data_IF_692287220935
#
_entry.id   IF_692287220935
#
_cell.length_a   1.000
_cell.length_b   1.000
_cell.length_c   1.000
_cell.angle_alpha   90.00
_cell.angle_beta   90.00
_cell.angle_gamma   90.00
#
_symmetry.space_group_name_H-M   'P 1'
#
loop_
_entity.id
_entity.type
_entity.pdbx_description
1 polymer ?
#
# COMPACT_ATOMS: atom_id res chain seq x y z
N UNK A 1 9.74 -4.60 5.42
CA UNK A 1 9.04 -4.59 6.85
C UNK A 1 7.64 -4.06 6.63
N UNK A 2 6.64 -5.17 5.89
CA UNK A 2 4.82 -4.54 6.16
C UNK A 2 4.25 -3.88 7.33
N UNK A 3 3.54 -2.95 6.85
CA UNK A 3 2.99 -1.75 7.52
C UNK A 3 3.62 -0.63 8.25
N UNK A 4 5.10 -0.84 8.59
CA UNK A 4 5.87 -0.03 9.35
C UNK A 4 6.74 0.99 8.83
N UNK A 5 6.57 2.18 8.96
CA UNK A 5 7.71 3.16 8.31
C UNK A 5 8.75 3.34 9.33
N UNK A 6 9.57 3.14 9.21
CA UNK A 6 11.05 3.40 9.95
C UNK A 6 12.00 4.85 9.15
N UNK A 7 12.29 5.63 10.01
CA UNK A 7 12.54 6.57 9.33
C UNK A 7 14.42 6.38 9.54
N UNK A 8 15.30 6.42 8.57
CA UNK A 8 17.06 6.64 9.27
C UNK A 8 16.79 8.04 8.12
N UNK A 9 17.98 8.42 9.35
CA UNK A 9 18.30 10.15 8.98
C UNK A 9 18.52 10.76 7.58
N UNK A 10 18.39 9.87 6.53
CA UNK A 10 18.37 10.21 5.07
C UNK A 10 17.35 10.77 4.93
N UNK A 11 17.09 12.05 4.76
CA UNK A 11 15.74 12.64 4.99
C UNK A 11 15.62 13.67 3.10
N UNK A 12 14.43 13.37 2.64
CA UNK A 12 14.53 14.53 1.28
C UNK A 12 14.53 16.18 1.99
N UNK A 13 15.41 16.99 1.44
CA UNK A 13 15.78 18.04 1.76
C UNK A 13 14.63 19.01 1.79
N UNK A 14 14.38 19.53 2.33
CA UNK A 14 13.53 20.48 3.19
C UNK A 14 13.33 21.69 1.92
N UNK A 15 14.25 22.05 0.88
CA UNK A 15 14.63 22.95 0.11
C UNK A 15 14.42 21.92 -1.29
N UNK A 16 13.00 21.38 -0.93
CA UNK A 16 12.63 20.69 -2.78
C UNK A 16 11.74 22.18 -3.56
N UNK A 17 11.69 23.40 -2.99
CA UNK A 17 11.12 24.55 -3.65
C UNK A 17 12.39 25.19 -4.38
N UNK A 18 13.95 24.89 -3.72
CA UNK A 18 14.68 25.91 -4.18
C UNK A 18 15.68 24.93 -5.60
N UNK A 19 15.44 23.53 -5.21
CA UNK A 19 15.36 22.09 -6.06
C UNK A 19 15.08 22.64 -7.42
N UNK A 20 13.31 23.04 -7.14
CA UNK A 20 12.43 22.95 -8.57
C UNK A 20 13.06 24.24 -9.03
N UNK A 21 12.77 25.64 -8.46
CA UNK A 21 13.37 26.36 -8.83
C UNK A 21 14.49 26.82 -9.67
N UNK A 22 15.81 26.34 -9.18
CA UNK A 22 17.16 26.25 -9.51
C UNK A 22 16.52 24.80 -11.06
N UNK A 23 15.91 24.33 -10.65
CA UNK A 23 16.04 23.26 -11.68
C UNK A 23 15.14 23.94 -13.07
N UNK A 24 13.86 24.54 -12.89
CA UNK A 24 13.88 25.55 -13.69
C UNK A 24 14.96 26.54 -14.77
N UNK A 25 15.39 26.97 -13.63
CA UNK A 25 16.41 27.93 -14.03
C UNK A 25 17.74 27.51 -15.17
N UNK A 26 17.94 26.18 -14.40
CA UNK A 26 18.90 25.69 -15.52
C UNK A 26 18.33 24.72 -16.82
N UNK A 27 17.64 24.07 -16.55
CA UNK A 27 16.52 23.44 -17.73
C UNK A 27 15.20 23.74 -17.44
N UNK A 28 15.07 24.78 -18.56
CA UNK A 28 13.43 25.29 -18.98
C UNK A 28 12.53 24.55 -19.01
N UNK A 29 13.17 22.81 -19.90
CA UNK A 29 11.76 22.25 -20.33
C UNK A 29 11.62 21.23 -18.82
N UNK A 30 12.32 21.09 -17.57
CA UNK A 30 12.20 20.26 -17.08
C UNK A 30 10.91 19.94 -16.55
N UNK A 31 10.56 18.53 -16.53
CA UNK A 31 9.43 17.91 -15.72
C UNK A 31 9.25 17.60 -14.98
N UNK A 32 10.18 18.23 -13.95
CA UNK A 32 10.04 17.95 -12.53
C UNK A 32 8.82 18.72 -11.85
N UNK A 33 8.13 18.27 -11.61
CA UNK A 33 6.64 19.12 -11.19
C UNK A 33 6.47 18.20 -9.59
N UNK A 34 6.32 19.00 -8.30
CA UNK A 34 5.73 18.48 -7.04
C UNK A 34 3.94 18.49 -7.29
N UNK A 35 3.83 17.43 -6.85
CA UNK A 35 2.37 17.47 -6.71
C UNK A 35 1.95 17.88 -5.39
N UNK A 36 1.72 19.18 -4.89
CA UNK A 36 1.48 19.74 -3.74
C UNK A 36 0.29 18.60 -3.26
N UNK A 37 -1.01 19.13 -3.96
CA UNK A 37 -1.99 18.46 -3.46
C UNK A 37 -1.83 17.27 -3.32
N UNK A 38 -1.29 15.97 -3.63
CA UNK A 38 -1.47 15.10 -3.25
C UNK A 38 -0.59 14.68 -1.91
N UNK A 39 0.23 15.38 -1.86
CA UNK A 39 0.85 15.80 -0.25
C UNK A 39 0.30 16.34 0.90
N UNK A 40 -0.79 16.84 0.39
CA UNK A 40 -2.04 17.81 1.60
C UNK A 40 -3.03 16.65 1.93
N UNK A 41 -3.45 15.74 1.31
CA UNK A 41 -4.07 14.13 1.41
C UNK A 41 -3.73 13.44 2.96
N UNK A 42 -4.43 13.49 3.68
CA UNK A 42 -4.10 12.02 4.57
C UNK A 42 -5.23 11.32 5.32
N UNK A 43 -5.23 10.33 5.49
CA UNK A 43 -4.01 9.34 5.41
C UNK A 43 -4.19 9.12 4.08
N UNK A 44 -2.69 8.62 3.64
CA UNK A 44 -2.28 8.08 2.08
C UNK A 44 -1.42 6.86 2.67
N UNK A 45 -1.54 5.79 1.42
CA UNK A 45 -0.78 4.54 1.83
C UNK A 45 0.26 4.77 0.66
N UNK A 46 1.67 3.59 1.30
CA UNK A 46 2.67 3.97 0.60
C UNK A 46 3.28 2.57 0.14
N UNK A 47 3.36 2.40 -0.48
CA UNK A 47 3.39 0.95 -1.38
C UNK A 47 5.04 1.21 -2.02
N UNK A 48 5.86 0.10 -1.17
CA UNK A 48 6.86 -0.26 -1.83
C UNK A 48 7.46 -0.48 -3.49
N UNK A 49 7.85 0.21 -4.58
CA UNK A 49 8.23 -0.30 -5.98
C UNK A 49 9.20 -1.62 -6.00
N UNK A 50 10.39 -2.04 -5.66
CA UNK A 50 11.12 -2.53 -5.88
C UNK A 50 10.89 -3.56 -4.68
N UNK A 51 10.03 -4.84 -4.93
CA UNK A 51 10.00 -5.93 -4.49
C UNK A 51 9.26 -6.44 -5.16
N UNK A 52 8.92 -8.11 -4.96
CA UNK A 52 8.38 -9.13 -5.27
C UNK A 52 6.85 -9.60 -5.08
N UNK A 53 6.41 -8.90 -4.34
CA UNK A 53 5.10 -9.09 -3.25
C UNK A 53 4.79 -7.35 -3.07
N UNK A 54 3.60 -7.09 -2.77
CA UNK A 54 3.16 -5.92 -2.37
C UNK A 54 3.77 -5.67 -0.96
N UNK A 55 4.32 -4.16 -0.79
CA UNK A 55 4.85 -4.21 0.88
C UNK A 55 3.89 -2.53 1.09
N UNK A 56 2.97 -2.51 1.66
CA UNK A 56 2.66 -1.23 1.96
C UNK A 56 2.61 -1.00 3.51
N UNK A 57 2.58 0.80 3.76
CA UNK A 57 2.31 1.10 5.18
C UNK A 57 1.60 2.65 5.08
N UNK A 58 1.00 2.97 5.61
CA UNK A 58 -0.17 4.33 6.28
C UNK A 58 1.21 5.85 6.50
N UNK A 59 0.67 6.26 5.31
CA UNK A 59 1.29 7.75 6.22
C UNK A 59 0.29 9.16 6.68
N UNK A 60 -0.12 9.17 8.10
CA UNK A 60 -0.91 9.92 8.58
C UNK A 60 -0.13 12.15 8.75
N UNK A 61 1.01 12.14 8.46
CA UNK A 61 2.22 13.17 8.43
C UNK A 61 1.94 13.73 7.14
N UNK A 62 1.91 13.20 6.32
CA UNK A 62 2.21 13.52 5.16
C UNK A 62 3.42 13.65 4.36
N UNK A 63 4.39 12.86 4.93
CA UNK A 63 5.59 13.13 4.47
C UNK A 63 6.04 12.88 2.61
N UNK A 64 7.01 13.68 2.32
CA UNK A 64 6.72 13.62 1.10
C UNK A 64 8.01 12.42 0.75
N UNK A 65 7.47 11.47 -0.55
CA UNK A 65 8.18 10.85 -1.06
C UNK A 65 8.67 10.53 -1.89
N UNK A 66 10.12 9.73 -1.98
CA UNK A 66 10.54 9.54 -3.89
C UNK A 66 10.27 8.66 -4.85
N UNK A 67 10.37 8.35 -5.95
CA UNK A 67 9.86 7.82 -6.99
C UNK A 67 9.54 6.34 -6.68
N UNK A 68 11.05 5.80 -5.89
CA UNK A 68 10.64 4.39 -4.92
C UNK A 68 9.78 4.07 -4.58
N UNK A 69 8.23 5.05 -4.00
CA UNK A 69 7.48 4.61 -3.39
C UNK A 69 6.19 5.18 -4.00
N UNK A 70 4.75 3.89 -4.36
CA UNK A 70 3.66 4.48 -5.06
C UNK A 70 3.25 4.99 -3.62
N UNK A 71 2.23 6.12 -4.10
CA UNK A 71 1.45 6.93 -3.30
C UNK A 71 -0.04 6.52 -3.44
N UNK A 72 -0.92 6.17 -2.65
CA UNK A 72 -2.13 5.78 -2.75
C UNK A 72 -2.88 6.36 -1.83
N UNK A 73 -4.03 6.81 -2.77
CA UNK A 73 -5.19 8.24 -1.96
C UNK A 73 -6.22 7.24 -1.98
N UNK A 74 -7.14 7.03 -0.71
CA UNK A 74 -8.26 6.51 -0.91
C UNK A 74 -9.40 7.61 -0.81
N UNK A 75 -10.65 7.13 -1.56
CA UNK A 75 -11.54 8.49 -1.87
C UNK A 75 -12.29 8.08 -0.76
N UNK A 76 -12.82 9.26 -0.67
CA UNK A 76 -14.06 9.47 0.31
C UNK A 76 -14.79 8.31 0.83
N UNK A 77 -14.85 8.25 1.95
CA UNK A 77 -15.67 7.07 2.71
C UNK A 77 -15.09 5.73 2.74
N UNK A 78 -14.02 5.61 1.74
CA UNK A 78 -13.12 4.27 2.18
C UNK A 78 -12.17 4.44 3.06
N UNK A 79 -12.51 3.20 3.69
CA UNK A 79 -11.32 2.95 5.09
C UNK A 79 -10.20 2.93 4.81
N UNK A 80 -8.96 3.68 5.08
CA UNK A 80 -7.35 3.45 4.72
C UNK A 80 -6.78 2.54 4.92
N UNK A 81 -7.30 1.83 6.54
CA UNK A 81 -6.72 0.93 7.11
C UNK A 81 -7.17 -0.34 7.08
N UNK A 82 -8.60 -0.13 6.26
CA UNK A 82 -9.06 -1.56 5.47
C UNK A 82 -8.10 -1.98 4.26
N UNK A 83 -8.07 -0.97 3.15
CA UNK A 83 -7.44 -0.95 2.09
C UNK A 83 -5.91 -1.71 2.22
N UNK A 84 -5.40 -0.81 3.48
CA UNK A 84 -4.22 -0.91 4.40
C UNK A 84 -4.07 -3.16 4.31
N UNK A 85 -5.38 -2.99 5.21
CA UNK A 85 -5.21 -4.59 5.68
C UNK A 85 -5.01 -5.43 4.27
N UNK A 86 -5.85 -5.27 3.27
CA UNK A 86 -6.15 -6.02 1.74
C UNK A 86 -4.97 -6.41 1.09
N UNK A 87 -3.92 -5.00 0.73
CA UNK A 87 -2.84 -5.05 0.28
C UNK A 87 -1.98 -5.38 0.69
N UNK A 88 -1.63 -5.78 2.23
CA UNK A 88 -0.33 -6.14 2.92
C UNK A 88 -0.92 -8.10 2.61
N UNK A 89 -2.01 -8.47 1.90
CA UNK A 89 -2.59 -9.82 2.74
C UNK A 89 -1.53 -11.16 1.64
N UNK A 90 -1.62 -12.29 1.92
CA UNK A 90 -1.12 -13.02 1.15
C UNK A 90 -2.12 -13.57 -0.15
N UNK A 91 -3.23 -13.30 0.03
CA UNK A 91 -4.19 -12.84 -1.25
C UNK A 91 -4.09 -11.75 -2.16
N UNK A 92 -3.39 -10.88 -1.87
CA UNK A 92 -2.82 -9.67 -2.68
C UNK A 92 -1.87 -10.44 -3.25
N UNK A 93 -0.77 -10.58 -2.55
CA UNK A 93 0.37 -11.13 -3.21
C UNK A 93 0.24 -12.05 -4.14
N UNK A 94 -0.48 -12.96 -3.82
CA UNK A 94 -0.56 -14.45 -5.18
C UNK A 94 -1.37 -13.95 -6.11
N UNK A 95 -2.53 -12.54 -6.21
CA UNK A 95 -2.99 -12.12 -6.93
C UNK A 95 -2.18 -11.36 -7.93
N UNK A 96 -1.10 -10.61 -7.15
CA UNK A 96 -0.19 -9.91 -7.76
C UNK A 96 1.20 -10.58 -8.51
N UNK A 97 1.52 -11.86 -7.89
CA UNK A 97 2.21 -12.62 -8.74
C UNK A 97 1.29 -13.36 -9.97
N UNK A 98 0.31 -13.38 -9.97
CA UNK A 98 -0.44 -14.02 -11.40
C UNK A 98 -0.48 -12.91 -12.42
N UNK A 99 -0.47 -11.58 -11.70
CA UNK A 99 -0.47 -10.78 -12.64
C UNK A 99 0.45 -10.48 -13.73
N UNK A 100 2.01 -10.33 -13.00
CA UNK A 100 3.06 -10.04 -13.26
C UNK A 100 4.01 -11.28 -14.14
N UNK A 101 3.85 -12.44 -13.45
CA UNK A 101 4.59 -13.47 -14.54
C UNK A 101 6.28 -13.89 -14.08
N UNK A 102 6.50 -12.26 -13.24
CA UNK A 102 7.73 -12.08 -13.74
C UNK A 102 8.60 -12.91 -11.75
N UNK A 103 7.86 -14.26 -11.54
CA UNK A 103 8.61 -14.43 -10.02
C UNK A 103 9.84 -14.67 -10.25
N UNK A 104 10.75 -14.68 -9.11
CA UNK A 104 12.06 -14.46 -8.92
C UNK A 104 12.86 -13.62 -10.03
N UNK A 105 12.48 -12.50 -10.52
CA UNK A 105 13.09 -11.95 -11.33
C UNK A 105 14.49 -10.80 -10.21
N UNK A 106 15.40 -10.60 -10.20
CA UNK A 106 16.20 -10.17 -9.34
C UNK A 106 16.51 -8.49 -9.47
N UNK A 107 15.32 -8.23 -10.39
CA UNK A 107 15.08 -6.98 -10.40
C UNK A 107 13.33 -6.51 -10.29
N UNK A 108 12.16 -7.54 -9.92
CA UNK A 108 10.94 -7.16 -9.87
C UNK A 108 10.45 -5.94 -8.99
N UNK A 109 9.76 -5.41 -10.03
CA UNK A 109 8.95 -3.99 -9.60
C UNK A 109 7.54 -4.06 -9.58
N UNK A 110 6.76 -3.22 -8.20
CA UNK A 110 5.87 -3.24 -8.59
C UNK A 110 5.04 -2.47 -8.82
N UNK A 111 4.42 -2.23 -10.19
CA UNK A 111 4.20 -1.30 -11.35
C UNK A 111 2.33 -0.74 -10.81
N UNK A 112 2.47 0.71 -10.99
CA UNK A 112 0.94 0.93 -10.84
C UNK A 112 -0.13 0.36 -11.57
N UNK A 113 0.36 0.21 -13.06
CA UNK A 113 -0.45 -0.30 -13.93
C UNK A 113 -1.25 -1.85 -13.65
N UNK A 114 0.07 -2.54 -12.60
CA UNK A 114 -0.16 -4.19 -12.13
C UNK A 114 -1.34 -4.34 -10.56
N UNK A 115 -1.03 -2.63 -10.04
CA UNK A 115 -1.63 -2.75 -8.72
C UNK A 115 -3.08 -2.41 -9.24
N UNK A 116 -3.46 -1.53 -10.17
CA UNK A 116 -4.96 -1.51 -10.65
C UNK A 116 -5.54 -2.47 -11.43
N UNK A 117 -4.94 -3.41 -11.24
CA UNK A 117 -5.65 -4.60 -11.57
C UNK A 117 -5.92 -5.85 -10.65
N UNK A 118 -5.88 -5.54 -9.41
CA UNK A 118 -5.77 -6.53 -8.17
C UNK A 118 -7.21 -5.68 -8.22
N UNK A 119 -8.02 -7.20 -7.11
CA UNK A 119 -9.55 -7.51 -7.29
C UNK A 119 -9.75 -6.83 -5.89
N UNK A 120 -9.65 -5.61 -5.60
CA UNK A 120 -10.20 -5.00 -3.76
C UNK A 120 -11.49 -5.18 -3.75
N UNK A 121 -12.10 -6.16 -2.41
CA UNK A 121 -13.25 -6.06 -2.00
C UNK A 121 -13.89 -4.92 -1.55
N UNK A 122 -14.94 -4.67 -2.45
CA UNK A 122 -15.84 -3.67 -2.61
C UNK A 122 -17.09 -3.78 -1.78
N UNK A 123 -17.55 -3.39 -0.73
CA UNK A 123 -19.39 -3.77 -0.36
C UNK A 123 -19.56 -4.72 0.83
N UNK A 124 -18.28 -5.08 1.29
CA UNK A 124 -18.36 -6.17 2.25
C UNK A 124 -19.29 -5.22 3.74
N UNK A 125 -19.39 -5.96 4.58
CA UNK A 125 -19.76 -5.83 5.86
C UNK A 125 -19.16 -5.08 6.55
N UNK A 126 -19.73 -3.94 7.29
CA UNK A 126 -19.04 -3.43 7.90
C UNK A 126 -18.36 -4.01 9.41
N UNK A 127 -18.63 -4.80 9.84
CA UNK A 127 -17.80 -5.42 10.68
C UNK A 127 -17.00 -6.03 10.13
N UNK A 128 -17.05 -7.02 8.99
CA UNK A 128 -15.67 -7.31 8.68
C UNK A 128 -14.64 -6.34 8.46
N UNK A 129 -15.32 -4.82 7.87
CA UNK A 129 -14.10 -4.07 6.76
C UNK A 129 -13.97 -3.89 8.46
N UNK A 130 -14.52 -2.73 9.17
CA UNK A 130 -14.22 -2.74 10.71
C UNK A 130 -12.99 -3.75 11.23
N UNK A 131 -13.29 -5.02 11.43
CA UNK A 131 -12.22 -5.91 11.91
C UNK A 131 -10.52 -6.37 11.13
N UNK A 132 -10.95 -6.06 9.60
CA UNK A 132 -9.95 -5.90 8.97
C UNK A 132 -8.73 -4.72 9.19
N UNK A 133 -9.33 -3.49 9.41
CA UNK A 133 -8.97 -2.33 9.52
C UNK A 133 -8.11 -2.13 11.16
N UNK A 134 -8.52 -2.62 12.27
CA UNK A 134 -8.35 -2.65 13.04
C UNK A 134 -7.28 -3.84 13.59
N UNK A 135 -7.04 -4.45 12.94
CA UNK A 135 -5.83 -5.51 12.34
C UNK A 135 -4.99 -4.62 11.80
N UNK A 136 -4.91 -4.15 10.57
CA UNK A 136 -3.71 -3.03 10.08
C UNK A 136 -3.29 -2.16 10.43
N UNK A 137 -4.15 -1.70 11.50
CA UNK A 137 -3.69 -0.66 12.59
C UNK A 137 -3.26 -1.24 13.61
N UNK A 138 -2.86 -2.01 14.51
CA UNK A 138 -2.19 -2.98 15.29
C UNK A 138 -1.14 -3.36 14.56
N UNK A 139 -1.22 -4.12 13.67
CA UNK A 139 0.05 -4.23 12.72
C UNK A 139 1.49 -3.12 12.69
N UNK A 140 0.56 -1.95 12.32
CA UNK A 140 1.00 -0.59 12.25
C UNK A 140 2.02 -0.15 13.50
N UNK A 141 1.26 -0.77 14.53
CA UNK A 141 1.63 -0.21 15.80
C UNK A 141 2.60 -1.22 16.69
N UNK A 142 2.95 -2.45 16.14
CA UNK A 142 4.24 -3.34 16.39
C UNK A 142 5.65 -2.89 15.62
N UNK A 143 6.18 -2.58 16.44
CA UNK A 143 7.45 -2.35 16.30
C UNK A 143 8.53 -3.24 16.11
N UNK A 144 8.36 -4.57 16.09
CA UNK A 144 9.22 -5.46 16.11
C UNK A 144 8.30 -7.26 15.36
N UNK A 145 8.93 -6.72 13.95
CA UNK A 145 8.28 -8.00 13.30
C UNK A 145 8.25 -9.15 13.71
N UNK A 146 9.44 -9.66 14.07
CA UNK A 146 9.93 -11.49 14.71
C UNK A 146 8.56 -11.83 15.86
N UNK A 147 8.24 -11.03 16.89
CA UNK A 147 7.09 -11.29 17.86
C UNK A 147 6.54 -12.10 17.19
N UNK A 148 5.76 -13.10 18.22
CA UNK A 148 5.10 -13.99 18.39
C UNK A 148 3.59 -13.03 18.32
N UNK A 149 3.03 -12.12 18.45
CA UNK A 149 2.27 -11.24 18.84
C UNK A 149 1.97 -10.75 17.29
N UNK A 150 2.93 -10.21 16.38
CA UNK A 150 2.75 -9.85 14.68
C UNK A 150 2.47 -10.79 14.29
N UNK A 151 3.04 -12.18 13.96
CA UNK A 151 3.06 -13.15 13.39
C UNK A 151 1.22 -14.18 13.77
N UNK A 152 0.95 -14.12 14.98
CA UNK A 152 -0.47 -14.15 15.38
C UNK A 152 -1.24 -13.15 14.62
N UNK A 153 -1.18 -11.82 14.58
CA UNK A 153 -1.75 -10.83 13.92
C UNK A 153 -2.48 -11.11 12.55
N UNK A 154 -0.64 -11.10 11.77
CA UNK A 154 -0.67 -11.41 10.46
C UNK A 154 -1.85 -12.42 9.95
N UNK A 155 -1.31 -13.71 10.66
CA UNK A 155 -2.10 -14.57 10.22
C UNK A 155 -3.99 -14.56 10.25
N UNK A 156 -4.20 -14.20 11.47
CA UNK A 156 -6.08 -13.11 11.93
C UNK A 156 -6.26 -12.49 10.47
N UNK A 157 -5.65 -11.50 9.90
CA UNK A 157 -5.72 -10.51 8.80
C UNK A 157 -5.26 -11.32 7.60
N UNK A 158 -4.48 -12.62 7.33
CA UNK A 158 -4.89 -13.01 6.03
C UNK A 158 -6.34 -13.80 6.18
N UNK A 159 -6.71 -14.89 7.26
CA UNK A 159 -7.80 -15.55 7.46
C UNK A 159 -8.98 -14.72 7.13
N UNK A 160 -9.07 -13.50 7.49
CA UNK A 160 -10.08 -12.60 7.14
C UNK A 160 -10.56 -12.38 6.00
N UNK A 161 -9.26 -11.97 5.16
CA UNK A 161 -9.11 -11.43 3.82
C UNK A 161 -9.28 -12.78 2.93
N UNK A 162 -8.88 -13.83 3.26
CA UNK A 162 -9.14 -14.90 2.48
C UNK A 162 -10.77 -15.77 2.27
N UNK A 163 -11.37 -15.32 3.45
CA UNK A 163 -12.60 -15.86 3.99
C UNK A 163 -13.51 -14.75 2.44
N UNK A 164 -13.55 -13.04 2.43
CA UNK A 164 -14.26 -11.96 1.57
C UNK A 164 -13.81 -12.96 0.09
N UNK A 165 -12.80 -13.36 -0.25
CA UNK A 165 -12.36 -14.05 -1.63
C UNK A 165 -13.04 -15.64 -1.82
N UNK A 166 -13.19 -16.37 -0.91
CA UNK A 166 -14.11 -17.63 -1.05
C UNK A 166 -15.42 -17.18 -0.91
N UNK A 167 -16.16 -16.60 0.05
CA UNK A 167 -17.43 -16.96 -0.38
C UNK A 167 -18.13 -15.94 -1.52
N UNK A 168 -17.19 -14.92 -2.62
CA UNK A 168 -17.42 -14.98 -3.67
C UNK A 168 -17.22 -15.72 -4.75
N UNK A 169 -16.84 -16.33 -4.50
CA UNK A 169 -16.78 -18.24 -5.46
C UNK A 169 -17.61 -18.37 -5.86
N UNK A 170 -18.19 -18.72 -4.50
CA UNK A 170 -19.43 -19.91 -4.41
C UNK A 170 -20.65 -19.37 -4.76
N UNK A 171 -20.95 -17.75 -4.84
CA UNK A 171 -21.68 -17.03 -5.60
C UNK A 171 -21.97 -16.72 -6.93
N UNK A 172 -20.69 -17.14 -7.21
CA UNK A 172 -20.95 -17.16 -9.09
C UNK A 172 -21.05 -18.79 -9.84
N UNK A 173 -20.99 -19.62 -8.71
CA UNK A 173 -21.60 -21.17 -9.24
C UNK A 173 -22.79 -21.73 -8.99
N UNK A 174 -23.60 -20.77 -7.85
CA UNK A 174 -24.87 -20.99 -7.99
C UNK A 174 -25.69 -19.84 -8.68
N UNK A 175 -25.17 -18.93 -9.84
CA UNK A 175 -25.92 -18.24 -10.64
C UNK A 175 -25.34 -18.97 -12.27
N UNK A 176 -24.80 -19.69 -12.09
CA UNK A 176 -24.54 -20.12 -13.68
C UNK A 176 -25.43 -21.27 -13.86
#
# INVERSE_FOLDING_TARGET
NRFVIQHSNLWLRKTWRDIETSQKRRDPKTRLKVNEEAYKSSPKILVRQTADEIIATIDEDRYYNQKSLLSIHPKNGFNPYYLLGILNSEEMTRQYRALVQEEGQIFSQVKKNKLEQLRIPIGVDKQSERKIAELAKALTALNNLNSKEYKRLLNRLNEQVSGLFSFKQTRKKKAA
#
